data_IF_270968740637
#
_entry.id   IF_270968740637
#
_cell.length_a   1.000
_cell.length_b   1.000
_cell.length_c   1.000
_cell.angle_alpha   90.00
_cell.angle_beta   90.00
_cell.angle_gamma   90.00
#
_symmetry.space_group_name_H-M   'P 1'
#
loop_
_entity.id
_entity.type
_entity.pdbx_description
1 polymer ?
#
# COMPACT_ATOMS: atom_id res chain seq x y z
N UNK A 1 -4.72 106.31 -9.08
CA UNK A 1 -5.81 106.59 -8.40
C UNK A 1 -7.15 105.76 -8.05
N UNK A 2 -7.61 105.75 -6.82
CA UNK A 2 -8.70 105.14 -6.51
C UNK A 2 -9.78 104.80 -7.22
N UNK A 3 -10.60 103.90 -7.27
CA UNK A 3 -11.85 104.11 -7.24
C UNK A 3 -12.98 102.56 -6.84
N UNK A 4 -12.82 102.42 -5.46
CA UNK A 4 -13.90 101.97 -4.58
C UNK A 4 -15.33 101.16 -5.36
N UNK A 5 -16.49 100.10 -5.51
CA UNK A 5 -17.75 99.67 -6.16
C UNK A 5 -17.75 98.49 -5.40
N UNK A 6 -18.88 98.86 -4.20
CA UNK A 6 -18.93 97.61 -3.64
C UNK A 6 -20.45 96.93 -4.24
N UNK A 7 -20.36 95.20 -4.45
CA UNK A 7 -21.56 94.31 -3.76
C UNK A 7 -22.74 94.53 -4.91
N UNK A 8 -23.07 93.38 -5.21
CA UNK A 8 -24.35 92.96 -4.87
C UNK A 8 -24.27 91.45 -4.76
N UNK A 9 -24.26 90.87 -3.75
CA UNK A 9 -25.22 89.83 -3.42
C UNK A 9 -25.95 88.46 -4.37
N UNK A 10 -25.76 87.05 -4.44
CA UNK A 10 -26.22 86.00 -3.77
C UNK A 10 -25.54 84.84 -3.17
N UNK A 11 -26.92 85.09 -2.10
CA UNK A 11 -26.93 83.92 -0.98
C UNK A 11 -26.43 82.36 -1.67
N UNK A 12 -25.64 81.40 -1.11
CA UNK A 12 -25.12 80.99 0.31
C UNK A 12 -26.79 80.73 0.82
N UNK A 13 -26.42 79.48 1.61
CA UNK A 13 -27.23 78.39 1.87
C UNK A 13 -28.56 77.60 1.81
N UNK A 14 -28.42 76.67 2.31
CA UNK A 14 -29.35 76.19 2.82
C UNK A 14 -29.83 74.43 1.37
N UNK A 15 -29.85 73.48 1.43
CA UNK A 15 -29.59 72.81 2.34
C UNK A 15 -29.72 71.08 2.02
N UNK A 16 -29.27 70.39 2.96
CA UNK A 16 -29.96 68.87 3.35
C UNK A 16 -29.27 67.93 1.69
N UNK A 17 -28.64 67.25 2.74
CA UNK A 17 -28.57 65.32 2.85
C UNK A 17 -27.86 64.35 1.40
N UNK A 18 -27.37 63.59 1.34
CA UNK A 18 -26.61 62.09 0.82
C UNK A 18 -26.15 62.64 -0.70
N UNK A 19 -24.89 62.50 -0.37
CA UNK A 19 -24.35 61.61 -1.19
C UNK A 19 -22.45 60.69 -1.06
N UNK A 20 -22.57 60.91 0.55
CA UNK A 20 -21.61 60.14 1.00
C UNK A 20 -22.05 58.75 1.13
N UNK A 21 -22.21 57.95 0.20
CA UNK A 21 -22.50 56.47 0.15
C UNK A 21 -23.15 56.45 -0.97
N UNK A 22 -22.66 55.37 -2.01
CA UNK A 22 -23.34 54.59 -3.27
C UNK A 22 -21.85 54.06 -3.48
N UNK A 23 -20.84 53.30 -2.93
CA UNK A 23 -21.22 52.18 -2.58
C UNK A 23 -21.64 51.27 -3.77
N UNK A 24 -20.15 50.54 -4.09
CA UNK A 24 -20.76 49.35 -4.80
C UNK A 24 -20.47 49.67 -6.73
N UNK A 25 -19.43 50.07 -6.97
CA UNK A 25 -18.75 49.52 -7.75
C UNK A 25 -18.54 47.94 -7.92
N UNK A 26 -20.32 47.49 -8.21
CA UNK A 26 -20.71 46.22 -9.19
C UNK A 26 -19.70 46.20 -10.66
N UNK A 27 -18.65 45.96 -10.58
CA UNK A 27 -17.91 45.81 -11.22
C UNK A 27 -18.46 44.07 -11.20
N UNK A 28 -18.99 43.93 -12.73
CA UNK A 28 -19.41 42.33 -12.54
C UNK A 28 -18.16 41.64 -12.96
N UNK A 29 -17.77 41.10 -11.63
CA UNK A 29 -16.90 39.61 -11.92
C UNK A 29 -17.51 39.06 -13.23
N UNK A 30 -17.19 39.91 -14.51
CA UNK A 30 -17.25 38.74 -16.07
C UNK A 30 -16.36 37.25 -15.29
N UNK A 31 -17.33 36.57 -14.70
CA UNK A 31 -17.38 35.52 -15.39
C UNK A 31 -17.53 34.94 -16.51
N UNK A 32 -16.28 34.71 -17.43
CA UNK A 32 -16.13 34.56 -18.52
C UNK A 32 -16.87 34.18 -18.96
N UNK A 33 -17.86 33.88 -19.82
CA UNK A 33 -19.04 33.26 -20.10
C UNK A 33 -18.81 31.46 -21.19
N UNK A 34 -17.60 31.98 -21.91
CA UNK A 34 -16.63 31.27 -22.78
C UNK A 34 -16.44 30.27 -21.74
N UNK A 35 -15.66 30.25 -20.46
CA UNK A 35 -15.10 29.43 -19.70
C UNK A 35 -15.48 28.20 -19.20
N UNK A 36 -17.25 29.08 -18.80
CA UNK A 36 -18.70 28.26 -18.28
C UNK A 36 -18.62 27.19 -19.27
N UNK A 37 -18.79 27.55 -20.66
CA UNK A 37 -19.41 26.93 -21.99
C UNK A 37 -17.98 26.17 -22.48
N UNK A 38 -17.09 26.05 -22.16
CA UNK A 38 -15.87 25.31 -22.27
C UNK A 38 -15.84 24.17 -21.40
N UNK A 39 -16.19 24.54 -19.92
CA UNK A 39 -16.31 23.85 -18.68
C UNK A 39 -17.16 22.80 -18.65
N UNK A 40 -18.75 23.15 -19.46
CA UNK A 40 -19.78 22.49 -19.55
C UNK A 40 -19.60 21.20 -20.86
N UNK A 41 -19.23 22.06 -22.16
CA UNK A 41 -18.37 21.52 -23.08
C UNK A 41 -17.53 19.61 -22.98
N UNK A 42 -16.71 20.35 -21.97
CA UNK A 42 -15.35 18.96 -21.50
C UNK A 42 -16.00 18.37 -20.48
N UNK A 43 -17.00 18.86 -19.24
CA UNK A 43 -18.29 17.82 -19.00
C UNK A 43 -18.83 16.97 -19.41
N UNK A 44 -19.59 16.91 -20.87
CA UNK A 44 -20.30 16.44 -21.60
C UNK A 44 -19.59 15.58 -22.35
N UNK A 45 -18.22 15.98 -22.69
CA UNK A 45 -16.88 15.00 -23.37
C UNK A 45 -16.98 13.47 -22.38
N UNK A 46 -16.92 14.10 -21.04
CA UNK A 46 -16.40 12.88 -20.44
C UNK A 46 -17.47 12.12 -20.35
N UNK A 47 -18.78 12.17 -20.35
CA UNK A 47 -20.06 11.37 -20.15
C UNK A 47 -20.38 10.90 -21.21
N UNK A 48 -19.80 11.18 -22.70
CA UNK A 48 -19.50 10.55 -23.52
C UNK A 48 -18.23 9.56 -24.10
N UNK A 49 -17.51 9.53 -22.88
CA UNK A 49 -15.91 8.74 -23.02
C UNK A 49 -15.64 9.33 -23.51
N UNK A 50 -15.41 10.59 -24.25
CA UNK A 50 -14.71 11.00 -25.46
C UNK A 50 -13.34 11.84 -24.17
N UNK A 51 -12.74 11.03 -23.64
CA UNK A 51 -11.76 11.39 -22.46
C UNK A 51 -10.51 12.29 -23.11
N UNK A 52 -9.59 12.02 -24.35
CA UNK A 52 -8.63 12.57 -25.05
C UNK A 52 -9.16 14.28 -25.17
N UNK A 53 -10.08 14.29 -25.90
CA UNK A 53 -10.63 15.99 -25.89
C UNK A 53 -11.56 16.53 -25.10
N UNK A 54 -11.34 15.72 -23.68
CA UNK A 54 -12.11 16.73 -22.70
C UNK A 54 -10.95 17.23 -21.98
N UNK A 55 -10.25 16.17 -21.76
CA UNK A 55 -8.88 16.13 -20.90
C UNK A 55 -7.70 17.47 -21.87
N UNK A 56 -7.88 17.79 -23.40
CA UNK A 56 -7.56 19.20 -23.75
C UNK A 56 -8.28 20.44 -23.33
N UNK A 57 -9.97 20.43 -23.07
CA UNK A 57 -10.52 21.29 -22.92
C UNK A 57 -9.99 22.03 -21.50
N UNK A 58 -9.90 21.04 -20.66
CA UNK A 58 -9.85 20.72 -18.97
C UNK A 58 -8.16 21.58 -19.06
N UNK A 59 -6.93 20.90 -19.72
CA UNK A 59 -5.85 21.35 -19.77
C UNK A 59 -5.95 23.11 -20.54
N UNK A 60 -7.00 23.57 -21.30
CA UNK A 60 -6.82 24.37 -21.16
C UNK A 60 -7.50 25.60 -20.73
N UNK A 61 -8.30 25.03 -19.82
CA UNK A 61 -8.99 25.87 -18.87
C UNK A 61 -8.00 25.96 -17.22
N UNK A 62 -7.33 24.71 -17.11
CA UNK A 62 -6.35 24.72 -16.27
C UNK A 62 -5.28 25.87 -16.14
N UNK A 63 -4.77 26.00 -17.58
CA UNK A 63 -3.58 27.00 -18.14
C UNK A 63 -4.12 28.52 -18.24
N UNK A 64 -4.97 28.75 -18.74
CA UNK A 64 -5.60 29.80 -19.08
C UNK A 64 -6.63 30.20 -18.96
N UNK A 65 -7.74 29.50 -17.89
CA UNK A 65 -8.84 29.82 -17.23
C UNK A 65 -8.76 31.65 -16.21
N UNK A 66 -10.20 32.43 -16.63
CA UNK A 66 -10.37 33.21 -16.36
C UNK A 66 -10.51 33.19 -14.55
N UNK A 67 -11.44 32.07 -14.23
CA UNK A 67 -11.74 32.13 -12.66
C UNK A 67 -10.35 31.10 -11.81
N UNK A 68 -9.28 32.26 -11.33
CA UNK A 68 -8.69 31.40 -10.79
C UNK A 68 -9.10 30.71 -9.42
N UNK A 69 -10.43 30.27 -8.85
CA UNK A 69 -11.54 30.11 -8.07
C UNK A 69 -11.30 28.34 -8.46
N UNK A 70 -11.98 28.42 -9.86
CA UNK A 70 -11.94 26.98 -10.61
C UNK A 70 -10.89 26.00 -10.43
N UNK A 71 -9.21 26.90 -10.61
CA UNK A 71 -8.45 26.14 -10.63
C UNK A 71 -7.94 24.70 -10.19
N UNK A 72 -8.00 24.32 -9.09
CA UNK A 72 -8.22 22.90 -8.50
C UNK A 72 -9.17 21.77 -9.36
N UNK A 73 -10.33 22.76 -9.63
CA UNK A 73 -11.43 21.79 -10.08
C UNK A 73 -10.54 21.58 -11.86
N UNK A 74 -10.39 22.38 -12.38
CA UNK A 74 -9.80 22.17 -13.73
C UNK A 74 -8.34 21.19 -14.21
N UNK A 75 -8.02 21.02 -13.12
CA UNK A 75 -6.53 20.35 -13.06
C UNK A 75 -6.61 19.34 -12.58
N UNK A 76 -7.80 19.09 -12.15
CA UNK A 76 -8.37 17.29 -11.39
C UNK A 76 -9.33 17.07 -11.98
N UNK A 77 -10.02 18.04 -13.01
CA UNK A 77 -10.60 17.12 -13.99
C UNK A 77 -10.05 17.04 -15.56
N UNK A 78 -8.75 17.92 -16.11
CA UNK A 78 -7.82 17.38 -17.16
C UNK A 78 -6.72 16.43 -16.59
N UNK A 79 -6.65 15.93 -15.26
CA UNK A 79 -5.77 15.10 -14.68
C UNK A 79 -6.91 13.74 -15.15
N UNK A 80 -7.55 14.18 -14.56
CA UNK A 80 -8.99 12.53 -14.39
C UNK A 80 -9.67 12.43 -15.77
N UNK A 81 -9.42 13.34 -16.85
CA UNK A 81 -10.01 12.88 -18.18
C UNK A 81 -8.36 12.33 -18.95
N UNK A 82 -7.26 12.79 -18.83
CA UNK A 82 -5.93 12.68 -18.99
C UNK A 82 -6.04 10.87 -18.52
N UNK A 83 -6.36 10.52 -17.63
CA UNK A 83 -6.56 8.98 -16.91
C UNK A 83 -7.09 8.39 -17.29
N UNK A 84 -7.99 8.50 -17.98
CA UNK A 84 -9.50 7.32 -18.59
C UNK A 84 -9.02 7.79 -20.32
N UNK A 85 -8.11 8.64 -20.96
CA UNK A 85 -7.40 8.90 -21.82
C UNK A 85 -5.98 8.02 -21.93
N UNK A 86 -5.38 7.06 -20.95
CA UNK A 86 -4.21 6.74 -21.20
C UNK A 86 -3.38 7.49 -20.82
N UNK A 87 -2.86 8.49 -20.66
CA UNK A 87 -2.27 9.73 -20.31
C UNK A 87 -1.58 9.54 -19.28
N UNK A 88 -1.45 8.61 -18.90
CA UNK A 88 -0.76 8.23 -17.28
C UNK A 88 0.25 8.79 -16.93
N UNK A 89 1.37 9.41 -17.24
CA UNK A 89 2.07 9.88 -16.65
C UNK A 89 2.05 11.86 -16.86
N UNK A 90 1.20 12.07 -17.48
CA UNK A 90 0.50 13.52 -17.54
C UNK A 90 0.00 13.59 -16.32
N UNK A 91 -1.17 12.61 -16.12
CA UNK A 91 -1.89 12.27 -15.07
C UNK A 91 -1.58 12.74 -13.70
N UNK A 92 -0.51 11.58 -13.86
CA UNK A 92 0.18 11.46 -12.87
C UNK A 92 0.54 13.01 -12.34
N UNK A 93 1.55 13.60 -12.81
CA UNK A 93 2.03 14.71 -12.77
C UNK A 93 0.94 16.17 -12.10
N UNK A 94 -0.50 15.93 -12.87
CA UNK A 94 -1.42 16.59 -12.96
C UNK A 94 -2.30 16.52 -11.45
N UNK A 95 -2.44 15.16 -10.94
CA UNK A 95 -2.98 14.75 -9.52
C UNK A 95 -1.86 15.26 -8.43
N UNK A 96 -0.36 15.02 -8.73
CA UNK A 96 0.28 15.44 -8.05
C UNK A 96 0.23 17.20 -8.16
N UNK A 97 0.34 18.03 -8.71
CA UNK A 97 -0.02 19.22 -9.00
C UNK A 97 -1.31 19.73 -7.99
N UNK A 98 -2.37 18.94 -7.97
CA UNK A 98 -3.38 19.22 -7.39
C UNK A 98 -3.08 18.99 -6.02
N UNK A 99 -2.64 18.22 -5.49
CA UNK A 99 -2.06 18.05 -4.16
C UNK A 99 -1.26 18.79 -3.36
N UNK A 100 -0.15 19.19 -4.30
CA UNK A 100 0.79 20.12 -3.80
C UNK A 100 0.58 21.67 -3.86
N UNK A 101 -0.23 21.97 -4.86
CA UNK A 101 -0.53 23.33 -5.15
C UNK A 101 -1.85 23.74 -4.20
N UNK A 102 -2.31 22.70 -4.48
CA UNK A 102 -4.26 22.93 -3.77
C UNK A 102 -4.28 21.81 -2.73
N UNK A 103 -3.86 21.83 -1.84
CA UNK A 103 -3.75 21.07 -0.21
C UNK A 103 -4.97 21.11 0.68
N UNK A 104 -5.60 22.14 0.14
CA UNK A 104 -7.20 21.99 1.30
C UNK A 104 -8.41 22.00 0.22
N UNK A 105 -7.61 21.73 -1.00
CA UNK A 105 -9.18 20.89 -2.16
C UNK A 105 -10.05 19.78 -1.64
N UNK A 106 -11.33 20.02 -1.95
CA UNK A 106 -12.02 18.50 -1.99
C UNK A 106 -11.44 17.71 -2.94
N UNK A 107 -10.72 18.01 -3.70
CA UNK A 107 -10.48 16.80 -4.97
C UNK A 107 -9.16 16.50 -4.60
N UNK A 108 -8.43 16.79 -3.48
CA UNK A 108 -6.79 15.98 -3.17
C UNK A 108 -7.30 14.74 -2.59
N UNK A 109 -8.56 14.10 -1.84
CA UNK A 109 -8.21 12.72 -1.88
C UNK A 109 -8.75 11.99 -3.20
N UNK A 110 -9.62 12.34 -4.16
CA UNK A 110 -9.70 11.62 -4.98
C UNK A 110 -8.53 11.67 -6.33
N UNK A 111 -7.54 12.89 -5.92
CA UNK A 111 -6.41 12.75 -6.67
C UNK A 111 -5.49 11.69 -6.29
N UNK A 112 -5.12 11.48 -4.81
CA UNK A 112 -4.51 10.66 -4.35
C UNK A 112 -5.28 9.28 -4.74
N UNK A 113 -6.58 8.99 -4.69
CA UNK A 113 -7.19 7.65 -5.67
C UNK A 113 -6.74 7.22 -6.65
N UNK A 114 -6.44 8.15 -7.53
CA UNK A 114 -6.30 8.36 -8.95
C UNK A 114 -4.71 8.01 -9.35
N UNK A 115 -3.91 8.63 -8.60
CA UNK A 115 -2.47 8.25 -7.96
C UNK A 115 -1.98 6.95 -7.76
N UNK A 116 -3.11 6.27 -6.60
CA UNK A 116 -2.97 4.86 -6.28
C UNK A 116 -2.95 4.19 -7.64
N UNK A 117 -4.88 4.08 -8.35
CA UNK A 117 -4.94 3.55 -9.68
C UNK A 117 -3.53 3.40 -10.19
N UNK A 118 -2.89 4.69 -10.77
CA UNK A 118 -1.94 4.75 -11.41
C UNK A 118 -0.83 4.26 -11.34
N UNK A 119 -0.77 4.37 -10.04
CA UNK A 119 0.96 3.14 -9.35
C UNK A 119 0.46 1.64 -9.61
N UNK A 120 -0.81 1.21 -9.25
CA UNK A 120 -1.32 -0.13 -9.52
C UNK A 120 -0.69 -0.57 -11.40
N UNK A 121 -1.53 0.57 -12.10
CA UNK A 121 -1.28 0.09 -13.53
C UNK A 121 0.58 0.07 -13.62
N UNK A 122 1.01 1.26 -13.08
CA UNK A 122 3.05 1.27 -13.25
C UNK A 122 3.63 -0.28 -12.65
N UNK A 123 2.83 -0.55 -11.80
CA UNK A 123 3.59 -2.23 -11.24
C UNK A 123 4.30 -1.46 -10.00
N UNK A 124 3.83 -0.61 -9.18
CA UNK A 124 4.06 -0.19 -8.40
C UNK A 124 3.12 0.06 -7.13
N UNK A 125 3.06 -1.59 -6.50
CA UNK A 125 2.18 -1.54 -5.69
C UNK A 125 2.32 -0.79 -3.88
N UNK A 126 3.39 -0.97 -3.78
CA UNK A 126 3.81 0.00 -2.40
C UNK A 126 3.51 1.62 -2.34
N UNK A 127 3.75 2.32 -3.52
CA UNK A 127 3.64 3.61 -3.54
C UNK A 127 2.14 3.41 -3.99
N UNK A 128 1.09 2.67 -4.72
CA UNK A 128 -0.30 2.70 -4.42
C UNK A 128 -1.14 2.57 -3.03
N UNK A 129 -0.12 1.45 -2.29
CA UNK A 129 -0.89 1.44 -0.93
C UNK A 129 -0.55 2.71 -0.03
N UNK A 130 0.11 3.48 -0.43
CA UNK A 130 0.36 4.70 0.43
C UNK A 130 -0.70 6.08 -0.25
N UNK A 131 -0.67 5.91 -1.83
CA UNK A 131 -1.93 7.10 -1.94
C UNK A 131 -2.97 6.70 -1.49
N UNK A 132 -3.34 5.38 -1.51
CA UNK A 132 -4.87 4.71 -1.27
C UNK A 132 -4.92 5.04 0.16
N UNK A 133 -4.23 5.16 1.24
CA UNK A 133 -4.25 5.26 2.48
C UNK A 133 -4.28 6.64 2.83
N UNK A 134 -3.80 7.96 2.38
CA UNK A 134 -3.64 9.32 1.44
C UNK A 134 -4.98 9.91 1.54
N UNK A 135 -5.85 8.98 0.46
CA UNK A 135 -6.98 9.22 -0.46
C UNK A 135 -7.82 8.97 1.39
N UNK A 136 -8.11 8.02 1.62
CA UNK A 136 -8.92 7.09 2.90
C UNK A 136 -8.61 7.89 3.95
N UNK A 137 -7.62 8.36 4.17
CA UNK A 137 -7.49 9.53 5.74
C UNK A 137 -8.01 10.73 5.41
N UNK A 138 -7.82 11.48 4.28
CA UNK A 138 -8.18 12.57 3.94
C UNK A 138 -9.43 12.76 3.25
N UNK A 139 -10.16 12.08 2.70
CA UNK A 139 -11.74 11.74 2.28
C UNK A 139 -13.03 11.90 3.31
N UNK A 140 -13.76 12.95 3.03
CA UNK A 140 -14.92 12.90 3.92
C UNK A 140 -16.22 12.06 3.07
N UNK A 141 -15.81 11.61 1.84
CA UNK A 141 -16.83 10.78 1.41
C UNK A 141 -16.88 9.21 1.36
N UNK A 142 -17.76 8.84 1.84
CA UNK A 142 -17.96 7.11 2.07
C UNK A 142 -17.78 6.38 0.56
N UNK A 143 -18.24 6.68 -0.10
CA UNK A 143 -18.40 6.14 -1.27
C UNK A 143 -17.13 6.34 -1.99
N UNK A 144 -16.17 7.14 -1.24
CA UNK A 144 -14.75 6.87 -1.75
C UNK A 144 -13.86 6.08 -0.20
N UNK A 145 -14.08 6.04 0.15
CA UNK A 145 -13.36 5.32 1.47
C UNK A 145 -13.93 3.95 1.01
N UNK A 146 -15.34 3.34 0.65
CA UNK A 146 -15.69 2.01 0.22
C UNK A 146 -14.51 1.68 -0.70
N UNK A 147 -14.63 2.53 -2.25
CA UNK A 147 -13.44 2.24 -2.89
C UNK A 147 -12.35 1.96 -2.93
N UNK A 148 -11.63 2.97 -1.71
CA UNK A 148 -10.18 2.74 -1.10
C UNK A 148 -9.97 1.50 -0.55
N UNK A 149 -10.81 1.18 0.10
CA UNK A 149 -10.35 -0.21 0.90
C UNK A 149 -11.33 -1.56 -0.52
N UNK A 150 -11.66 -1.56 -0.88
CA UNK A 150 -11.42 -2.25 -1.77
C UNK A 150 -10.60 -2.21 -2.98
N UNK A 151 -9.73 -0.86 -3.23
CA UNK A 151 -8.95 -1.03 -3.87
C UNK A 151 -7.25 -1.85 -2.73
N UNK A 152 -7.24 -1.64 -1.77
CA UNK A 152 -6.48 -1.88 -0.76
C UNK A 152 -6.23 -3.28 -0.24
N UNK A 153 -7.70 -4.17 0.02
CA UNK A 153 -7.86 -5.52 0.16
C UNK A 153 -7.75 -6.29 -1.46
N UNK A 154 -7.37 -5.53 -2.69
CA UNK A 154 -6.97 -5.82 -3.88
C UNK A 154 -5.49 -6.67 -3.92
N UNK A 155 -4.89 -5.62 -3.44
CA UNK A 155 -3.29 -5.44 -3.56
C UNK A 155 -2.70 -6.05 -1.77
N UNK A 156 -3.91 -6.79 -0.93
CA UNK A 156 -3.06 -7.19 0.28
C UNK A 156 -2.53 -7.98 0.00
N UNK A 157 -2.19 -9.17 -1.04
CA UNK A 157 -1.16 -10.36 -1.18
C UNK A 157 -0.31 -10.31 -1.98
N UNK A 158 -0.24 -8.79 -2.82
CA UNK A 158 0.54 -8.79 -3.75
C UNK A 158 1.87 -7.61 -2.84
N UNK A 159 1.41 -7.17 -1.64
CA UNK A 159 2.42 -6.17 -0.94
C UNK A 159 2.85 -7.29 -0.14
N UNK A 160 4.41 -6.88 0.33
CA UNK A 160 4.95 -7.29 1.46
C UNK A 160 3.52 -7.28 2.30
N UNK A 161 4.39 -7.58 3.68
CA UNK A 161 3.92 -7.29 5.18
C UNK A 161 4.15 -6.42 5.76
N UNK A 162 5.30 -5.90 5.16
CA UNK A 162 6.12 -4.33 6.53
C UNK A 162 5.54 -3.41 5.12
N UNK A 163 4.63 -3.51 4.08
CA UNK A 163 4.10 -2.28 3.90
C UNK A 163 2.49 -2.20 4.40
N UNK A 164 2.22 -3.53 4.69
CA UNK A 164 0.87 -3.46 5.82
C UNK A 164 1.19 -2.88 6.88
N UNK A 165 1.78 -3.46 7.37
CA UNK A 165 2.42 -2.79 8.78
C UNK A 165 2.78 -1.32 9.14
N UNK A 166 3.22 -0.62 8.13
CA UNK A 166 3.70 0.58 7.65
C UNK A 166 2.35 1.82 7.73
N UNK A 167 0.68 1.02 7.16
CA UNK A 167 -0.23 1.29 7.28
C UNK A 167 -0.64 1.77 8.54
N UNK A 168 -0.86 0.99 9.33
CA UNK A 168 -1.03 0.74 10.87
C UNK A 168 -0.21 2.30 11.59
N UNK A 169 1.09 2.40 11.54
CA UNK A 169 2.10 3.41 11.99
C UNK A 169 1.32 5.05 11.25
N UNK A 170 0.74 4.70 10.22
CA UNK A 170 -0.06 5.85 9.61
C UNK A 170 -0.83 6.48 10.37
N UNK A 171 -0.63 8.04 10.60
CA UNK A 171 -1.72 8.48 11.40
C UNK A 171 -2.64 9.00 10.42
N UNK A 172 -3.85 8.00 10.73
CA UNK A 172 -5.34 7.73 10.62
C UNK A 172 -6.21 7.99 11.82
N UNK A 173 -7.08 9.04 11.71
CA UNK A 173 -8.04 9.52 12.33
C UNK A 173 -8.67 8.01 13.13
N UNK A 174 -8.34 8.39 14.59
CA UNK A 174 -8.86 6.87 15.54
C UNK A 174 -10.27 6.79 15.14
N UNK A 175 -11.46 7.25 14.78
CA UNK A 175 -12.48 6.71 14.12
C UNK A 175 -12.85 6.05 12.72
N UNK A 176 -11.62 6.02 12.19
CA UNK A 176 -11.45 5.77 10.84
C UNK A 176 -10.63 4.53 10.78
N UNK A 177 -10.03 4.52 11.62
CA UNK A 177 -8.61 3.40 11.60
C UNK A 177 -9.06 1.74 11.68
N UNK A 178 -10.14 1.56 12.52
CA UNK A 178 -10.58 0.08 12.38
C UNK A 178 -11.34 0.00 11.63
N UNK A 179 -12.02 0.82 10.85
CA UNK A 179 -12.94 0.12 9.99
C UNK A 179 -12.49 0.14 8.36
N UNK A 180 -10.74 0.67 8.06
CA UNK A 180 -9.64 0.11 7.05
C UNK A 180 -9.37 -1.18 7.48
N UNK A 181 -8.93 -1.01 8.78
CA UNK A 181 -7.48 -2.18 9.24
C UNK A 181 -8.43 -3.68 9.59
N UNK A 182 -9.82 -3.44 9.39
CA UNK A 182 -10.53 -4.92 9.87
C UNK A 182 -10.90 -5.51 8.50
N UNK A 183 -11.01 -4.46 7.53
CA UNK A 183 -11.58 -5.59 6.31
C UNK A 183 -10.44 -5.93 5.66
N UNK A 184 -9.37 -5.15 5.80
CA UNK A 184 -7.72 -5.61 5.40
C UNK A 184 -6.90 -6.61 5.57
N UNK A 185 -7.37 -6.63 7.38
CA UNK A 185 -7.12 -7.90 8.00
C UNK A 185 -7.95 -9.29 7.87
N UNK A 186 -9.08 -8.40 6.88
CA UNK A 186 -9.57 -10.24 6.70
C UNK A 186 -9.45 -10.67 4.90
N UNK A 187 -8.44 -9.83 4.11
CA UNK A 187 -8.38 -10.17 3.09
C UNK A 187 -7.11 -10.88 3.28
N UNK A 188 -6.30 -10.25 4.12
CA UNK A 188 -4.94 -10.61 4.72
C UNK A 188 -4.99 -12.73 5.01
N UNK A 189 -6.27 -12.91 5.60
CA UNK A 189 -6.49 -14.09 6.21
C UNK A 189 -7.14 -14.76 4.76
N UNK A 190 -8.12 -14.93 4.48
CA UNK A 190 -8.04 -15.19 2.92
C UNK A 190 -6.52 -15.96 2.15
N UNK A 191 -5.79 -14.57 1.89
CA UNK A 191 -4.53 -14.92 1.56
C UNK A 191 -3.28 -15.60 2.28
N UNK A 192 -4.05 -15.94 2.86
CA UNK A 192 -2.58 -16.69 4.22
C UNK A 192 -1.66 -15.57 4.75
N UNK A 193 -2.06 -14.57 4.70
CA UNK A 193 -0.59 -13.62 5.14
C UNK A 193 -1.05 -13.58 6.68
N UNK A 194 -0.82 -14.07 7.70
CA UNK A 194 -1.01 -13.93 9.29
C UNK A 194 -0.68 -13.19 9.70
N UNK A 195 0.84 -13.02 9.59
CA UNK A 195 2.02 -12.65 10.94
C UNK A 195 1.67 -11.20 10.86
N UNK A 196 1.27 -9.97 10.17
CA UNK A 196 0.99 -8.70 10.52
C UNK A 196 -0.60 -8.20 11.44
N UNK A 197 -1.51 -9.69 11.09
CA UNK A 197 -2.96 -9.04 11.61
C UNK A 197 -2.65 -8.51 13.13
N UNK A 198 -1.79 -9.43 14.18
CA UNK A 198 -1.81 -9.03 15.54
C UNK A 198 -1.33 -7.40 15.36
N UNK A 199 -0.29 -7.07 15.06
CA UNK A 199 0.03 -5.95 14.93
C UNK A 199 -0.73 -5.06 14.57
N UNK A 200 -1.24 -4.93 13.16
CA UNK A 200 -2.08 -3.96 12.58
C UNK A 200 -3.40 -3.62 13.17
N UNK A 201 -4.10 -4.70 14.21
CA UNK A 201 -5.03 -4.83 14.95
C UNK A 201 -5.05 -4.33 16.48
N UNK A 202 -4.15 -4.39 16.86
CA UNK A 202 -3.64 -4.25 18.22
C UNK A 202 -4.59 -3.20 18.61
N UNK A 203 -4.72 -2.17 18.09
CA UNK A 203 -5.53 -1.26 18.80
C UNK A 203 -7.27 -1.12 18.70
N UNK A 204 -7.21 -1.73 17.67
CA UNK A 204 -8.97 -2.42 17.37
C UNK A 204 -9.34 -3.07 18.70
N UNK A 205 -10.58 -2.45 18.96
CA UNK A 205 -11.44 -2.88 20.23
C UNK A 205 -12.79 -3.62 19.54
N UNK A 206 -13.04 -4.07 18.84
CA UNK A 206 -14.44 -4.53 18.10
C UNK A 206 -14.29 -6.12 18.47
N UNK A 207 -15.39 -6.36 18.77
CA UNK A 207 -15.53 -7.74 18.78
C UNK A 207 -14.88 -8.60 17.77
N UNK A 208 -15.17 -8.31 16.32
CA UNK A 208 -14.48 -9.06 14.70
C UNK A 208 -13.07 -8.95 15.02
N UNK A 209 -12.56 -7.61 15.54
CA UNK A 209 -11.03 -7.54 15.30
C UNK A 209 -10.44 -8.27 16.19
N UNK A 210 -10.72 -8.74 17.12
CA UNK A 210 -10.36 -9.51 18.29
C UNK A 210 -10.64 -11.43 17.93
N UNK A 211 -11.75 -11.46 17.17
CA UNK A 211 -12.05 -12.79 16.39
C UNK A 211 -10.48 -13.43 15.46
N UNK A 212 -10.55 -11.89 14.87
CA UNK A 212 -9.11 -12.26 13.15
C UNK A 212 -8.08 -12.76 14.09
N UNK A 213 -7.88 -11.52 14.98
CA UNK A 213 -6.31 -11.96 15.70
C UNK A 213 -6.44 -13.07 15.85
N UNK A 214 -7.29 -13.74 16.67
CA UNK A 214 -7.53 -15.04 17.72
C UNK A 214 -7.26 -15.82 16.64
N UNK A 215 -8.20 -15.63 14.92
CA UNK A 215 -8.33 -16.69 14.20
C UNK A 215 -7.18 -16.96 13.53
N UNK A 216 -5.84 -15.42 12.87
CA UNK A 216 -4.32 -15.46 13.12
C UNK A 216 -3.74 -16.42 13.01
N UNK A 217 -3.94 -16.13 14.97
CA UNK A 217 -2.89 -16.77 15.87
C UNK A 217 -2.75 -18.36 15.57
N UNK A 218 -3.93 -18.66 15.46
CA UNK A 218 -4.41 -20.04 15.20
C UNK A 218 -3.67 -21.11 14.11
N UNK A 219 -3.72 -19.83 13.16
CA UNK A 219 -3.52 -20.47 12.00
C UNK A 219 -2.22 -20.41 11.57
N UNK A 220 -1.43 -19.00 12.29
CA UNK A 220 -0.12 -19.36 12.46
C UNK A 220 0.74 -20.82 13.33
N UNK A 221 -0.08 -20.80 14.80
CA UNK A 221 0.31 -22.18 15.03
C UNK A 221 0.33 -23.52 14.12
N UNK A 222 -0.91 -23.11 13.50
CA UNK A 222 -0.78 -24.70 12.10
C UNK A 222 0.14 -24.54 11.23
N UNK A 223 0.63 -22.76 10.39
CA UNK A 223 1.79 -23.20 9.89
C UNK A 223 3.27 -23.01 11.30
N UNK A 224 3.28 -24.54 9.94
CA UNK A 224 4.85 -25.36 10.82
C UNK A 224 6.18 -24.63 10.35
N UNK A 225 7.26 -24.28 9.81
CA UNK A 225 7.95 -23.92 8.78
C UNK A 225 9.19 -24.66 9.50
N UNK A 226 9.22 -25.53 8.15
CA UNK A 226 10.01 -26.56 8.36
C UNK A 226 11.72 -25.89 7.18
N UNK A 227 12.86 -26.01 7.84
CA UNK A 227 14.17 -25.46 6.67
C UNK A 227 14.52 -27.34 6.16
N UNK A 228 14.45 -27.19 4.73
CA UNK A 228 15.17 -28.34 4.35
C UNK A 228 16.45 -27.97 3.73
N UNK A 229 17.91 -28.65 4.45
CA UNK A 229 18.63 -28.94 3.82
C UNK A 229 19.40 -30.21 2.88
N UNK A 230 18.95 -29.70 1.43
CA UNK A 230 19.81 -30.72 0.36
C UNK A 230 20.24 -29.96 -0.59
N UNK A 231 21.24 -30.71 -1.30
CA UNK A 231 22.44 -30.31 -1.96
C UNK A 231 21.22 -30.34 -3.68
N UNK A 232 20.87 -29.18 -4.37
CA UNK A 232 19.97 -29.05 -5.16
C UNK A 232 21.32 -28.21 -6.58
N UNK A 233 22.65 -28.54 -5.84
CA UNK A 233 23.87 -27.91 -6.86
C UNK A 233 25.02 -29.02 -7.12
N UNK A 234 26.06 -28.83 -7.23
CA UNK A 234 26.86 -29.44 -7.34
C UNK A 234 26.75 -31.12 -7.97
N UNK A 235 27.64 -32.16 -7.38
CA UNK A 235 27.88 -33.21 -7.98
C UNK A 235 26.93 -34.23 -7.07
N UNK A 236 25.91 -33.86 -6.19
CA UNK A 236 24.83 -34.60 -5.48
C UNK A 236 23.83 -33.92 -5.54
N UNK A 237 23.50 -33.20 -6.64
CA UNK A 237 22.11 -32.76 -6.91
C UNK A 237 21.00 -33.67 -6.97
N UNK A 238 21.38 -34.75 -7.79
CA UNK A 238 20.43 -35.73 -7.92
C UNK A 238 19.46 -36.54 -7.04
N UNK A 239 20.64 -36.22 -5.62
CA UNK A 239 20.49 -37.57 -4.89
C UNK A 239 19.55 -36.02 -3.56
N UNK A 240 19.53 -35.01 -3.78
CA UNK A 240 19.39 -33.81 -2.82
C UNK A 240 17.33 -33.48 -3.66
N UNK A 241 17.31 -33.59 -4.63
CA UNK A 241 16.19 -33.36 -5.76
C UNK A 241 15.70 -34.80 -5.52
N UNK A 242 16.20 -35.94 -5.35
CA UNK A 242 15.29 -36.98 -5.41
C UNK A 242 14.72 -36.85 -3.61
N UNK A 243 15.38 -36.88 -2.72
CA UNK A 243 15.57 -36.16 -1.11
C UNK A 243 14.00 -35.28 -1.08
N UNK A 244 14.13 -34.12 -1.81
CA UNK A 244 13.13 -33.19 -1.86
C UNK A 244 11.82 -33.54 -2.14
N UNK A 245 11.93 -34.28 -3.11
CA UNK A 245 10.75 -34.78 -4.00
C UNK A 245 10.07 -35.94 -3.24
N UNK A 246 10.64 -36.60 -2.30
CA UNK A 246 10.33 -37.35 -1.45
C UNK A 246 10.01 -36.74 -0.34
N UNK A 247 9.70 -35.65 0.48
CA UNK A 247 9.62 -35.10 1.45
C UNK A 247 8.62 -34.00 0.61
N UNK A 248 8.49 -33.46 -0.29
CA UNK A 248 7.40 -32.72 -1.05
C UNK A 248 6.31 -33.76 -1.15
N UNK A 249 6.32 -35.47 -1.75
CA UNK A 249 5.03 -35.91 -1.59
C UNK A 249 4.38 -36.33 -0.46
N UNK A 250 5.03 -36.48 0.68
CA UNK A 250 4.89 -36.56 2.37
C UNK A 250 3.94 -35.52 3.03
N UNK A 251 4.47 -34.01 2.32
CA UNK A 251 3.61 -33.03 2.94
C UNK A 251 3.00 -32.97 2.39
N UNK A 252 2.47 -33.44 0.86
CA UNK A 252 1.33 -32.81 0.30
C UNK A 252 0.23 -34.30 0.77
N UNK A 253 0.92 -35.44 1.20
CA UNK A 253 0.08 -36.54 1.58
C UNK A 253 -0.86 -36.24 2.95
N UNK A 254 0.10 -35.67 4.47
CA UNK A 254 0.14 -35.23 5.04
C UNK A 254 -0.89 -33.85 5.13
N UNK A 255 -0.80 -32.90 4.34
CA UNK A 255 -1.48 -32.15 3.76
C UNK A 255 -3.21 -32.39 3.74
N UNK A 256 -3.44 -33.17 2.83
CA UNK A 256 -4.25 -34.09 2.58
C UNK A 256 -5.59 -34.77 3.46
N UNK A 257 -4.14 -35.53 4.32
CA UNK A 257 -5.61 -36.16 5.50
C UNK A 257 -6.00 -35.32 6.54
N UNK A 258 -4.62 -34.47 7.32
CA UNK A 258 -4.51 -33.72 8.66
C UNK A 258 -5.47 -32.29 8.09
N UNK A 259 -5.61 -31.75 6.93
CA UNK A 259 -5.93 -30.43 6.84
C UNK A 259 -4.39 -29.16 7.32
N UNK A 260 -3.67 -29.68 7.79
CA UNK A 260 -2.29 -28.80 8.11
C UNK A 260 -1.73 -28.47 7.69
N UNK A 261 -1.31 -27.75 6.98
CA UNK A 261 0.19 -26.99 6.07
C UNK A 261 1.43 -27.25 7.03
N UNK A 262 2.54 -27.94 6.45
CA UNK A 262 3.95 -27.27 6.64
C UNK A 262 4.53 -27.02 5.42
N UNK A 263 4.85 -25.91 5.80
CA UNK A 263 5.77 -24.87 4.48
C UNK A 263 7.35 -25.52 4.67
N UNK A 264 7.70 -26.23 3.78
CA UNK A 264 8.94 -26.61 3.40
C UNK A 264 9.85 -25.42 3.36
N UNK A 265 10.89 -24.63 3.39
CA UNK A 265 11.75 -23.48 3.15
C UNK A 265 13.02 -24.52 2.71
N UNK A 266 12.98 -24.44 1.66
CA UNK A 266 14.46 -25.12 0.70
C UNK A 266 15.34 -24.30 0.92
N UNK A 267 16.99 -24.71 1.77
CA UNK A 267 18.29 -24.21 0.86
C UNK A 267 19.26 -25.32 0.68
N UNK A 268 19.53 -24.86 -0.88
CA UNK A 268 20.80 -25.56 -1.56
C UNK A 268 21.99 -25.53 -0.65
N UNK A 269 22.52 -27.08 -0.07
CA UNK A 269 23.81 -26.85 0.35
C UNK A 269 24.76 -27.13 -0.63
N UNK A 270 25.06 -27.34 -1.75
CA UNK A 270 25.48 -27.73 -2.91
C UNK A 270 26.62 -28.60 -2.53
N UNK A 271 26.14 -29.57 -1.51
CA UNK A 271 27.13 -30.96 -0.93
C UNK A 271 27.87 -30.18 -0.18
N UNK A 272 27.87 -29.32 0.33
CA UNK A 272 29.42 -28.54 1.35
C UNK A 272 29.00 -28.38 2.89
N UNK A 273 29.95 -28.43 3.60
CA UNK A 273 29.39 -28.68 4.92
C UNK A 273 29.76 -27.27 5.55
N UNK A 274 30.26 -26.38 5.29
CA UNK A 274 30.65 -24.81 5.36
C UNK A 274 29.15 -24.11 5.17
N UNK A 275 28.50 -24.58 4.05
CA UNK A 275 27.41 -23.63 4.04
C UNK A 275 26.22 -24.84 4.33
N UNK A 276 25.61 -25.65 4.66
CA UNK A 276 25.13 -26.12 5.50
C UNK A 276 25.23 -25.99 7.10
N UNK A 277 26.52 -25.59 7.73
CA UNK A 277 26.63 -24.91 8.88
C UNK A 277 26.24 -23.45 8.76
N UNK A 278 26.10 -23.04 7.78
CA UNK A 278 25.74 -21.43 7.93
C UNK A 278 24.55 -21.46 7.74
N UNK A 279 23.76 -22.32 7.00
CA UNK A 279 22.04 -22.18 6.74
C UNK A 279 21.73 -22.79 7.79
N UNK A 280 22.21 -23.39 8.71
CA UNK A 280 21.76 -24.11 10.06
C UNK A 280 21.89 -23.11 11.28
N UNK A 281 23.02 -21.95 11.20
CA UNK A 281 22.92 -20.76 12.01
C UNK A 281 22.33 -20.28 12.15
N UNK A 282 21.37 -19.64 11.09
CA UNK A 282 20.37 -18.46 10.21
C UNK A 282 19.38 -19.48 10.68
N UNK A 283 18.77 -20.36 10.21
CA UNK A 283 17.53 -21.15 10.84
C UNK A 283 17.40 -21.12 11.99
N UNK A 284 18.52 -21.11 13.02
CA UNK A 284 18.77 -21.54 14.37
C UNK A 284 18.08 -20.34 15.31
N UNK A 285 18.58 -19.25 14.51
CA UNK A 285 18.18 -18.02 14.93
C UNK A 285 16.92 -17.27 14.40
N UNK A 286 16.15 -18.16 13.89
CA UNK A 286 14.81 -17.85 13.30
C UNK A 286 13.75 -18.19 13.98
N UNK A 287 12.79 -18.67 13.10
CA UNK A 287 11.90 -19.17 13.93
C UNK A 287 11.27 -20.49 13.19
N UNK A 288 12.12 -21.19 12.26
CA UNK A 288 11.69 -22.11 12.19
C UNK A 288 11.76 -23.14 13.17
N UNK A 289 10.73 -24.42 12.98
CA UNK A 289 10.27 -24.89 14.24
C UNK A 289 11.42 -26.24 14.04
N UNK A 290 11.80 -26.83 12.69
CA UNK A 290 12.70 -27.58 12.55
C UNK A 290 13.17 -27.53 11.57
N UNK A 291 14.48 -28.83 11.09
CA UNK A 291 15.30 -28.80 10.17
C UNK A 291 15.67 -30.03 9.76
N UNK A 292 15.15 -30.79 8.46
CA UNK A 292 15.31 -31.71 7.68
C UNK A 292 16.95 -31.76 6.97
N UNK A 293 17.94 -32.68 6.56
CA UNK A 293 18.96 -32.83 6.30
C UNK A 293 19.99 -32.68 7.22
N UNK A 294 21.29 -32.56 6.88
CA UNK A 294 21.73 -32.46 5.54
C UNK A 294 21.64 -34.12 4.78
N UNK A 295 22.52 -34.25 3.56
CA UNK A 295 22.40 -35.62 2.81
C UNK A 295 23.72 -36.20 3.15
N UNK A 296 24.48 -35.66 3.62
CA UNK A 296 25.71 -36.36 3.51
C UNK A 296 25.95 -36.53 5.26
N UNK A 297 27.02 -37.03 6.18
CA UNK A 297 27.68 -37.29 6.92
C UNK A 297 28.70 -36.14 6.94
N UNK A 298 29.18 -35.66 6.52
CA UNK A 298 30.19 -34.33 6.30
C UNK A 298 29.34 -33.61 6.90
N UNK A 299 28.47 -33.12 5.88
CA UNK A 299 27.61 -31.97 6.29
C UNK A 299 27.07 -32.20 7.78
N UNK A 300 26.37 -33.59 7.91
CA UNK A 300 25.75 -33.66 9.13
C UNK A 300 26.50 -33.50 10.21
N UNK A 301 27.74 -33.49 10.29
CA UNK A 301 28.88 -33.53 11.22
C UNK A 301 28.67 -32.53 11.68
N UNK A 302 29.44 -31.36 10.88
CA UNK A 302 29.39 -29.66 10.88
C UNK A 302 27.87 -29.08 11.62
N UNK A 303 26.83 -29.91 11.07
CA UNK A 303 25.49 -29.32 11.62
C UNK A 303 25.37 -29.54 12.68
N UNK A 304 24.76 -30.47 13.24
CA UNK A 304 25.02 -31.20 14.53
C UNK A 304 25.85 -30.50 15.55
N UNK A 305 27.24 -30.52 14.78
CA UNK A 305 27.79 -29.60 15.99
C UNK A 305 27.85 -27.98 15.87
N UNK A 306 27.25 -27.51 14.89
CA UNK A 306 26.26 -25.86 15.27
C UNK A 306 25.66 -25.90 16.33
N UNK A 307 24.51 -26.57 15.96
CA UNK A 307 23.67 -26.78 17.09
C UNK A 307 23.94 -27.43 18.71
N UNK A 308 24.97 -27.44 18.95
CA UNK A 308 25.42 -28.22 20.27
C UNK A 308 25.12 -27.30 21.57
N UNK A 309 24.60 -26.09 21.48
CA UNK A 309 24.05 -25.03 22.32
C UNK A 309 22.94 -24.80 21.79
N UNK A 310 22.31 -24.94 20.93
CA UNK A 310 21.01 -24.66 20.11
C UNK A 310 19.57 -25.40 20.28
N UNK A 311 18.46 -24.91 20.33
CA UNK A 311 17.27 -25.42 20.50
C UNK A 311 16.74 -26.14 19.35
N UNK A 312 16.90 -26.02 18.29
CA UNK A 312 16.47 -26.04 16.89
C UNK A 312 16.62 -27.89 16.28
N UNK A 313 15.64 -28.36 16.21
CA UNK A 313 15.58 -29.83 15.65
C UNK A 313 15.79 -30.54 14.55
N UNK A 314 17.25 -30.84 14.58
CA UNK A 314 17.42 -31.27 13.24
C UNK A 314 16.99 -32.90 13.01
N UNK A 315 16.66 -33.54 12.03
CA UNK A 315 16.54 -34.81 11.98
C UNK A 315 17.57 -35.09 10.34
N UNK A 316 18.38 -36.21 10.90
CA UNK A 316 19.42 -35.88 9.75
C UNK A 316 19.29 -37.34 8.67
N UNK A 317 18.47 -37.49 8.07
CA UNK A 317 17.76 -38.95 6.92
C UNK A 317 18.56 -39.62 6.74
N UNK A 318 19.70 -39.33 6.00
CA UNK A 318 20.56 -40.14 5.00
C UNK A 318 21.97 -40.79 5.53
N UNK A 319 22.44 -39.84 6.24
CA UNK A 319 23.89 -39.90 7.10
C UNK A 319 24.17 -41.31 7.77
N UNK A 320 24.81 -41.66 7.38
CA UNK A 320 25.10 -42.98 8.32
C UNK A 320 26.42 -43.26 9.28
N UNK A 321 27.15 -41.87 9.27
CA UNK A 321 28.04 -42.01 10.22
C UNK A 321 27.19 -41.92 12.01
N UNK A 322 28.46 -42.73 12.27
CA UNK A 322 28.40 -42.65 13.90
C UNK A 322 29.08 -41.66 15.10
N UNK A 323 28.01 -41.38 16.02
CA UNK A 323 27.86 -40.22 16.67
C UNK A 323 27.69 -38.67 16.76
N UNK A 324 26.80 -39.11 15.30
CA UNK A 324 25.99 -37.39 15.24
C UNK A 324 25.13 -36.86 16.11
N UNK A 325 24.58 -37.47 16.49
CA UNK A 325 23.33 -37.16 17.68
C UNK A 325 24.28 -37.13 19.07
N UNK A 326 25.27 -37.44 18.89
CA UNK A 326 26.44 -36.94 20.30
C UNK A 326 26.26 -35.58 20.46
N UNK A 327 27.06 -35.03 19.03
CA UNK A 327 27.29 -33.51 18.80
C UNK A 327 26.03 -32.29 19.59
N UNK A 328 24.99 -33.06 20.04
CA UNK A 328 24.22 -32.04 19.92
C UNK A 328 22.69 -32.86 20.16
N UNK A 329 21.86 -32.41 21.74
CA UNK A 329 20.89 -33.14 21.84
C UNK A 329 19.80 -33.00 21.52
N UNK A 330 19.88 -32.07 19.80
CA UNK A 330 18.87 -31.67 19.19
C UNK A 330 19.08 -32.35 18.04
N UNK A 331 19.86 -33.11 17.48
CA UNK A 331 19.75 -33.91 16.55
C UNK A 331 19.74 -35.43 16.71
N UNK A 332 18.94 -35.57 15.48
CA UNK A 332 17.78 -36.94 15.29
C UNK A 332 18.87 -37.69 13.92
N UNK A 333 19.10 -38.67 14.45
CA UNK A 333 19.55 -39.99 12.97
C UNK A 333 18.79 -41.05 12.85
N UNK A 334 18.38 -40.75 11.71
CA UNK A 334 17.22 -42.38 11.64
C UNK A 334 17.66 -43.68 10.95
#
# INVERSE_FOLDING_TARGET
>A
MNNNGRLKTKDCLESIALFFLLSIFLWPIAVSADDDVLYMRAHKLLEKKQYSEAHQIFSQLSNFGKDIRMGPEYQYFAAKAGYYAGYLEESLKDFNHVINRFPQSTFVPYAYFFLGNIDCFLGKADQAVIAYVNAYKTSPDNRLNKLTIESLQGLAEAVPSAVIENISATSIPAKKRCDLLVPLAESLIKGNSFQSIRSILSACRSAEATRLINQADQLLKQQIEVGILVPLSGELQRFGEAMLDGINLMLDKYHAETGRKITPVVYDTRGDEIEAARILKRLSSGEAAAAIGPLTSDEASVSSAVLACGNLPLIIPAASQSGLTELSSTSFQL
#
